data_IF_603578777297
#
_entry.id   IF_603578777297
#
_cell.length_a   1.000
_cell.length_b   1.000
_cell.length_c   1.000
_cell.angle_alpha   90.00
_cell.angle_beta   90.00
_cell.angle_gamma   90.00
#
_symmetry.space_group_name_H-M   'P 1'
#
loop_
_entity.id
_entity.type
_entity.pdbx_description
1 polymer ?
#
# COMPACT_ATOMS: atom_id res chain seq x y z
N UNK A 1 18.12 9.88 -18.09
CA UNK A 1 17.25 10.02 -17.09
C UNK A 1 18.33 10.29 -15.89
N UNK A 2 17.76 11.02 -14.79
CA UNK A 2 18.10 11.64 -14.12
C UNK A 2 18.65 10.82 -12.30
N UNK A 3 20.04 10.70 -12.46
CA UNK A 3 20.35 9.77 -11.55
C UNK A 3 19.23 9.67 -10.38
N UNK A 4 19.02 10.72 -9.62
CA UNK A 4 17.94 10.70 -8.51
C UNK A 4 16.70 10.19 -8.73
N UNK A 5 16.23 10.15 -10.23
CA UNK A 5 14.93 9.02 -10.14
C UNK A 5 15.21 7.46 -10.11
N UNK A 6 15.98 7.11 -10.69
CA UNK A 6 16.92 5.93 -10.85
C UNK A 6 16.95 5.09 -9.10
N UNK A 7 17.20 6.04 -8.60
CA UNK A 7 17.60 5.80 -6.34
C UNK A 7 16.01 5.88 -6.27
N UNK A 8 15.03 6.88 -6.32
CA UNK A 8 13.79 6.83 -5.75
C UNK A 8 12.61 5.78 -6.47
N UNK A 9 13.07 5.22 -7.67
CA UNK A 9 12.48 3.88 -8.30
C UNK A 9 13.14 2.54 -7.18
N UNK A 10 14.75 2.65 -7.19
CA UNK A 10 14.96 1.40 -6.41
C UNK A 10 14.65 1.53 -4.80
N UNK A 11 14.31 2.42 -4.59
CA UNK A 11 13.60 2.89 -3.15
C UNK A 11 11.96 2.04 -3.24
N UNK A 12 11.15 2.66 -3.79
CA UNK A 12 10.02 1.95 -3.70
C UNK A 12 9.76 0.83 -4.10
N UNK A 13 10.79 0.44 -5.31
CA UNK A 13 10.54 -1.32 -5.23
C UNK A 13 11.13 -1.99 -4.32
N UNK A 14 11.85 -1.16 -3.69
CA UNK A 14 12.62 -2.18 -2.08
C UNK A 14 11.08 -2.16 -0.96
N UNK A 15 10.59 -0.90 -0.78
CA UNK A 15 9.55 -0.62 -0.09
C UNK A 15 8.54 -1.69 -0.33
N UNK A 16 8.06 -1.81 -1.40
CA UNK A 16 6.97 -2.90 -2.49
C UNK A 16 7.39 -4.09 -1.52
N UNK A 17 8.51 -4.77 -2.11
CA UNK A 17 9.71 -5.92 -1.82
C UNK A 17 9.24 -6.10 -0.44
N UNK A 18 9.49 -5.47 0.57
CA UNK A 18 9.22 -5.42 1.82
C UNK A 18 7.90 -5.52 2.42
N UNK A 19 7.16 -4.69 2.17
CA UNK A 19 5.48 -5.09 2.33
C UNK A 19 4.64 -6.49 1.84
N UNK A 20 5.46 -6.66 0.66
CA UNK A 20 5.24 -8.20 0.60
C UNK A 20 5.45 -9.04 0.93
N UNK A 21 6.76 -9.03 1.56
CA UNK A 21 7.66 -9.95 2.58
C UNK A 21 6.41 -10.32 4.07
N UNK A 22 5.95 -8.85 4.82
CA UNK A 22 5.74 -8.57 5.50
C UNK A 22 3.99 -9.00 5.77
N UNK A 23 3.67 -8.75 4.62
CA UNK A 23 2.35 -9.30 4.50
C UNK A 23 2.17 -10.75 4.52
N UNK A 24 3.17 -11.42 3.55
CA UNK A 24 3.39 -13.19 3.61
C UNK A 24 3.09 -13.45 4.93
N UNK A 25 4.11 -12.66 5.76
CA UNK A 25 4.40 -13.43 6.86
C UNK A 25 3.04 -13.41 7.68
N UNK A 26 2.07 -11.92 7.80
CA UNK A 26 0.76 -11.88 8.46
C UNK A 26 -0.05 -12.96 7.61
N UNK A 27 -0.41 -13.04 6.57
CA UNK A 27 -1.03 -14.28 6.25
C UNK A 27 -0.70 -15.32 6.18
N UNK A 28 0.50 -15.96 7.35
CA UNK A 28 0.82 -17.35 7.51
C UNK A 28 0.35 -17.43 8.64
N UNK A 29 0.31 -16.11 9.55
CA UNK A 29 0.44 -16.33 10.84
C UNK A 29 -1.52 -16.44 10.89
N UNK A 30 -1.98 -15.80 10.36
CA UNK A 30 -3.56 -15.28 10.36
C UNK A 30 -4.27 -17.06 10.12
N UNK A 31 -3.93 -17.65 9.06
CA UNK A 31 -4.28 -19.03 8.53
C UNK A 31 -4.29 -19.98 9.68
N UNK A 32 -3.83 -19.51 10.71
CA UNK A 32 -4.01 -20.49 12.19
C UNK A 32 -5.15 -20.72 12.84
N UNK A 33 -5.78 -19.32 12.42
CA UNK A 33 -7.26 -19.10 13.32
C UNK A 33 -8.60 -19.46 12.88
N UNK A 34 -8.91 -19.15 11.61
CA UNK A 34 -10.13 -19.12 11.23
C UNK A 34 -10.02 -18.62 9.98
N UNK A 35 -11.00 -19.39 8.76
CA UNK A 35 -11.33 -18.80 7.88
C UNK A 35 -11.87 -17.75 7.36
N UNK A 36 -12.68 -17.32 8.33
CA UNK A 36 -13.51 -16.12 7.83
C UNK A 36 -12.57 -14.60 8.09
N UNK A 37 -11.60 -15.01 9.78
CA UNK A 37 -11.17 -13.60 10.22
C UNK A 37 -9.69 -13.37 9.09
N UNK A 38 -9.37 -14.71 8.91
CA UNK A 38 -7.96 -14.77 7.53
C UNK A 38 -8.93 -14.12 6.72
N UNK A 39 -9.62 -14.07 5.66
CA UNK A 39 -10.50 -13.68 4.48
C UNK A 39 -10.50 -12.06 5.20
N UNK A 40 -10.89 -11.76 6.22
CA UNK A 40 -11.83 -10.51 6.74
C UNK A 40 -10.33 -9.61 6.90
N UNK A 41 -9.26 -10.26 7.50
CA UNK A 41 -8.14 -9.39 7.72
C UNK A 41 -7.04 -9.33 6.40
N UNK A 42 -7.07 -10.59 5.47
CA UNK A 42 -6.80 -10.37 3.86
C UNK A 42 -7.24 -9.05 3.10
N UNK A 43 -8.74 -9.18 3.03
CA UNK A 43 -10.12 -8.10 2.64
C UNK A 43 -9.12 -6.67 2.90
N UNK A 44 -9.11 -6.36 4.34
CA UNK A 44 -8.32 -5.35 4.94
C UNK A 44 -7.43 -4.81 4.26
N UNK A 45 -6.38 -6.13 4.18
CA UNK A 45 -4.91 -5.86 3.91
C UNK A 45 -4.89 -5.13 2.39
N UNK A 46 -5.46 -5.95 1.41
CA UNK A 46 -5.74 -5.97 0.45
C UNK A 46 -6.27 -4.54 -0.42
N UNK A 47 -7.17 -3.71 0.51
CA UNK A 47 -7.93 -2.61 0.13
C UNK A 47 -6.94 -1.28 0.49
N UNK A 48 -5.54 -1.50 0.80
CA UNK A 48 -4.37 -0.36 0.91
C UNK A 48 -3.45 -0.57 -0.15
N UNK A 49 -2.81 -2.45 0.20
CA UNK A 49 -2.16 -2.85 -0.66
C UNK A 49 -2.42 -2.16 -2.52
N UNK A 50 -3.53 -2.61 -2.95
CA UNK A 50 -4.05 -2.53 -4.02
C UNK A 50 -3.59 -0.82 -4.73
N UNK A 51 -4.66 0.59 -3.76
CA UNK A 51 -4.15 1.80 -3.98
C UNK A 51 -2.89 1.99 -3.92
N UNK A 52 -2.17 1.64 -3.19
CA UNK A 52 -0.59 2.31 -3.12
C UNK A 52 0.40 1.28 -4.18
N UNK A 53 0.00 0.22 -4.70
CA UNK A 53 0.65 -0.43 -5.86
C UNK A 53 -0.07 0.55 -6.90
N UNK A 54 -0.94 0.88 -7.33
CA UNK A 54 -1.36 1.91 -8.07
C UNK A 54 -0.57 3.29 -8.19
N UNK A 55 -0.91 3.61 -6.66
CA UNK A 55 0.28 5.38 -6.85
C UNK A 55 1.46 5.06 -6.95
N UNK A 56 2.16 3.55 -6.77
CA UNK A 56 3.29 3.44 -7.44
C UNK A 56 3.83 3.27 -8.69
N UNK A 57 2.93 2.99 -9.38
CA UNK A 57 3.12 2.65 -10.28
C UNK A 57 2.59 4.11 -11.15
N UNK A 58 1.81 4.63 -11.05
CA UNK A 58 1.53 6.36 -10.94
C UNK A 58 2.71 7.10 -11.02
N UNK A 59 2.95 6.70 -9.97
CA UNK A 59 4.13 7.72 -9.56
C UNK A 59 6.00 7.50 -10.67
N UNK A 60 5.75 6.39 -11.08
CA UNK A 60 7.29 6.27 -11.63
C UNK A 60 6.98 5.72 -13.08
N UNK A 61 5.50 5.51 -13.39
CA UNK A 61 5.56 4.74 -15.31
C UNK A 61 4.27 6.29 -15.36
N UNK A 62 3.98 6.96 -15.07
CA UNK A 62 3.74 8.31 -15.98
C UNK A 62 4.12 9.35 -16.37
N UNK A 63 4.22 9.46 -17.34
CA UNK A 63 5.48 10.30 -18.14
C UNK A 63 5.32 11.57 -17.27
N UNK A 64 6.51 12.39 -16.75
CA UNK A 64 7.12 13.42 -16.22
C UNK A 64 6.35 14.74 -16.84
N UNK A 65 5.46 15.13 -17.37
CA UNK A 65 4.99 16.39 -18.50
C UNK A 65 4.62 17.35 -17.52
N UNK A 66 4.78 17.42 -15.98
CA UNK A 66 3.83 18.73 -14.98
C UNK A 66 5.30 19.28 -14.24
N UNK A 67 5.65 20.33 -14.48
CA UNK A 67 6.44 20.78 -13.64
C UNK A 67 6.39 21.33 -12.47
N UNK A 68 5.28 20.87 -11.93
CA UNK A 68 5.28 21.08 -10.24
C UNK A 68 5.08 19.83 -9.79
N UNK A 69 6.23 19.27 -9.20
CA UNK A 69 6.72 17.88 -8.37
C UNK A 69 5.73 17.90 -7.11
N UNK A 70 5.06 19.22 -6.64
CA UNK A 70 4.19 19.05 -5.56
C UNK A 70 2.70 18.94 -5.86
N UNK A 71 2.41 19.21 -7.00
CA UNK A 71 1.03 18.69 -7.28
C UNK A 71 0.75 17.17 -7.32
N UNK A 72 1.82 16.95 -7.67
CA UNK A 72 1.47 15.65 -8.40
C UNK A 72 1.67 14.47 -7.24
N UNK A 73 2.74 14.85 -6.38
CA UNK A 73 2.46 13.94 -4.83
C UNK A 73 1.27 13.67 -4.42
N UNK A 74 0.37 15.13 -4.37
CA UNK A 74 -1.14 15.59 -3.59
C UNK A 74 -1.98 14.97 -4.14
N UNK A 75 -1.93 14.89 -5.72
CA UNK A 75 -3.01 13.69 -6.74
C UNK A 75 -2.86 12.30 -6.64
N UNK A 76 -1.29 11.98 -6.54
CA UNK A 76 -1.17 10.86 -6.27
C UNK A 76 -1.97 10.17 -4.70
N UNK A 77 -1.82 10.97 -3.84
CA UNK A 77 -2.38 10.73 -2.67
C UNK A 77 -3.27 10.86 -2.04
N UNK A 78 -4.73 11.66 -3.10
CA UNK A 78 -5.89 11.81 -3.31
C UNK A 78 -6.29 10.73 -3.98
N UNK A 79 -5.48 10.30 -5.15
CA UNK A 79 -6.20 9.25 -6.18
C UNK A 79 -6.23 7.75 -4.84
N UNK A 80 -4.88 7.55 -4.37
CA UNK A 80 -4.77 6.61 -3.06
C UNK A 80 -5.88 6.23 -2.33
N UNK A 81 -6.21 7.49 -1.54
CA UNK A 81 -7.50 7.91 -0.82
C UNK A 81 -9.10 6.91 -1.29
N UNK A 82 -9.17 8.04 -2.67
CA UNK A 82 -10.08 7.34 -3.25
C UNK A 82 -10.34 6.03 -3.72
N UNK A 83 -9.41 4.99 -4.20
CA UNK A 83 -9.68 3.95 -4.26
C UNK A 83 -9.43 3.21 -3.17
N UNK A 84 -9.08 3.46 -2.16
CA UNK A 84 -9.28 2.65 -1.11
C UNK A 84 -10.68 2.57 -0.36
N UNK A 85 -11.30 3.80 -0.14
CA UNK A 85 -12.37 4.13 -0.15
C UNK A 85 -13.51 3.39 -1.20
N UNK A 86 -13.12 3.48 -2.50
CA UNK A 86 -14.20 2.76 -3.60
C UNK A 86 -13.97 1.33 -2.89
N UNK A 87 -12.50 0.39 -2.82
CA UNK A 87 -12.30 -0.73 -2.39
C UNK A 87 -13.11 -1.05 -1.01
N UNK A 88 -12.79 -0.44 0.07
CA UNK A 88 -13.93 -0.87 1.02
C UNK A 88 -15.04 -0.55 1.05
N UNK A 89 -15.54 0.10 0.59
CA UNK A 89 -17.32 0.01 0.53
C UNK A 89 -17.70 -1.25 -0.87
N UNK A 90 -16.78 -1.61 -1.52
CA UNK A 90 -17.22 -2.64 -2.68
C UNK A 90 -16.98 -3.93 -1.86
N UNK A 91 -16.12 -3.97 -0.79
CA UNK A 91 -15.78 -5.43 -0.37
C UNK A 91 -17.07 -5.44 1.13
N UNK A 92 -17.13 -4.52 1.99
CA UNK A 92 -18.13 -4.49 2.78
C UNK A 92 -19.78 -5.01 2.25
N UNK A 93 -19.69 -4.13 0.99
CA UNK A 93 -21.37 -4.52 -0.01
C UNK A 93 -20.89 -6.19 0.07
N UNK A 94 -20.03 -6.66 -0.69
CA UNK A 94 -19.61 -8.06 -0.97
C UNK A 94 -20.02 -8.99 -0.72
N UNK A 95 -18.69 -8.88 0.61
CA UNK A 95 -18.40 -9.92 1.43
C UNK A 95 -19.11 -9.78 3.08
N UNK A 96 -19.14 -11.05 3.93
CA UNK A 96 -19.46 -10.85 5.19
C UNK A 96 -18.20 -11.00 5.52
N UNK A 97 -17.54 -10.14 6.09
CA UNK A 97 -16.51 -9.85 6.64
C UNK A 97 -16.34 -9.24 8.04
N UNK A 98 -15.89 -9.97 9.29
CA UNK A 98 -15.53 -9.59 10.14
C UNK A 98 -15.02 -7.99 10.41
N UNK A 99 -15.65 -6.97 11.22
CA UNK A 99 -15.80 -5.54 10.64
C UNK A 99 -14.05 -5.26 11.63
N UNK A 100 -14.29 -5.69 12.69
CA UNK A 100 -13.07 -5.61 13.60
C UNK A 100 -11.70 -5.94 12.86
N UNK A 101 -11.46 -7.79 12.71
CA UNK A 101 -10.34 -8.07 11.61
C UNK A 101 -10.22 -7.10 10.66
N UNK A 102 -10.95 -6.56 9.61
CA UNK A 102 -10.89 -5.95 8.61
C UNK A 102 -9.71 -4.89 8.97
N UNK A 103 -10.59 -4.04 9.79
CA UNK A 103 -9.79 -2.73 10.39
C UNK A 103 -8.32 -3.25 10.59
N UNK A 104 -8.05 -4.18 11.78
CA UNK A 104 -7.17 -4.38 11.65
C UNK A 104 -6.17 -4.34 11.15
N UNK A 105 -6.24 -5.19 10.30
CA UNK A 105 -4.95 -5.31 8.54
C UNK A 105 -5.30 -4.15 7.91
N UNK A 106 -6.53 -3.36 7.49
CA UNK A 106 -6.17 -1.96 7.13
C UNK A 106 -5.15 -1.39 7.94
N UNK A 107 -5.43 -1.22 9.21
CA UNK A 107 -4.46 -0.35 9.65
C UNK A 107 -3.07 -0.58 10.05
N UNK A 108 -2.85 -1.48 10.03
CA UNK A 108 -1.40 -2.07 9.67
C UNK A 108 -0.86 -1.89 8.28
N UNK A 109 -1.65 -2.09 7.67
CA UNK A 109 -1.07 -1.76 6.10
C UNK A 109 -1.21 -0.56 6.26
N UNK A 110 -1.71 -0.13 6.64
CA UNK A 110 -1.74 1.79 6.14
C UNK A 110 -0.75 2.28 6.84
N UNK A 111 -0.13 1.77 8.21
CA UNK A 111 1.21 2.04 8.68
C UNK A 111 2.62 1.72 8.16
N UNK A 112 2.13 0.70 8.08
CA UNK A 112 3.39 -0.03 7.28
C UNK A 112 3.70 0.91 5.97
N UNK A 113 2.24 1.28 5.09
CA UNK A 113 2.56 1.70 3.64
C UNK A 113 3.31 2.81 3.63
N UNK A 114 2.76 4.09 4.77
CA UNK A 114 3.36 5.18 5.08
C UNK A 114 5.07 5.45 6.12
N UNK A 115 4.91 4.35 6.47
CA UNK A 115 6.26 4.36 7.50
C UNK A 115 7.81 3.35 6.82
N UNK A 116 7.72 2.48 5.61
CA UNK A 116 8.24 1.81 5.04
C UNK A 116 8.94 2.69 4.20
N UNK A 117 8.99 3.52 3.33
CA UNK A 117 9.11 4.82 2.46
C UNK A 117 10.12 5.55 3.18
N UNK A 118 9.72 5.85 4.64
CA UNK A 118 10.40 6.91 5.77
C UNK A 118 11.31 5.96 6.63
N UNK A 119 11.19 4.31 6.47
CA UNK A 119 12.28 3.40 7.09
C UNK A 119 13.40 3.44 6.02
N UNK A 120 12.95 3.36 4.75
CA UNK A 120 13.99 2.86 3.77
C UNK A 120 14.97 4.17 3.69
N UNK A 121 14.04 5.47 3.67
CA UNK A 121 15.09 6.13 3.09
C UNK A 121 15.88 6.64 4.60
N UNK A 122 15.82 6.42 5.84
CA UNK A 122 16.76 6.45 7.05
C UNK A 122 17.88 5.64 7.06
N UNK A 123 17.36 4.29 6.73
CA UNK A 123 18.35 3.14 6.62
C UNK A 123 19.23 3.16 5.48
N UNK A 124 18.90 3.34 3.96
CA UNK A 124 18.94 2.82 3.14
C UNK A 124 20.00 3.83 2.62
N UNK A 125 19.99 5.57 3.41
CA UNK A 125 21.10 6.14 2.96
C UNK A 125 21.04 6.56 1.41
N UNK A 126 20.31 6.23 0.68
CA UNK A 126 20.32 6.41 -0.84
C UNK A 126 20.11 7.95 -1.04
#
# INVERSE_FOLDING_TARGET
MSAVLKQTQKKYKISLLVEIVIFIVVLVFFSADNYIVFLSFLFGSLSVFVPYCVFVWLMFFVKQEYENTLKMFYYGELVKFILTICIVVFIFKTFMVNFIVFFIGYFITLLLNNLLPFMVSKYFKI
#
